data_IF_024760992583
#
_entry.id   IF_024760992583
#
_cell.length_a   1.000
_cell.length_b   1.000
_cell.length_c   1.000
_cell.angle_alpha   90.00
_cell.angle_beta   90.00
_cell.angle_gamma   90.00
#
_symmetry.space_group_name_H-M   'P 1'
#
loop_
_entity.id
_entity.type
_entity.pdbx_description
1 polymer ?
#
# COMPACT_ATOMS: atom_id res chain seq x y z
N UNK A 1 -10.76 5.20 -27.21
CA UNK A 1 -10.83 4.43 -25.84
C UNK A 1 -11.96 4.03 -25.73
N UNK A 2 -11.41 2.56 -24.69
CA UNK A 2 -12.56 2.12 -23.85
C UNK A 2 -12.53 2.65 -22.22
N UNK A 3 -13.44 3.24 -21.67
CA UNK A 3 -13.57 3.82 -20.43
C UNK A 3 -14.65 3.01 -19.41
N UNK A 4 -14.12 2.37 -18.65
CA UNK A 4 -14.83 1.66 -17.51
C UNK A 4 -15.08 2.44 -16.68
N UNK A 5 -16.56 2.53 -15.87
CA UNK A 5 -16.88 2.81 -14.64
C UNK A 5 -17.61 1.63 -13.96
N UNK A 6 -17.91 2.10 -12.38
CA UNK A 6 -18.61 0.98 -11.62
C UNK A 6 -19.10 1.97 -10.06
N UNK A 7 -20.27 1.47 -10.02
CA UNK A 7 -20.80 1.84 -8.79
C UNK A 7 -21.08 0.91 -7.52
N UNK A 8 -20.59 0.93 -6.71
CA UNK A 8 -21.47 -0.18 -5.37
C UNK A 8 -22.39 0.48 -4.14
N UNK A 9 -22.94 -0.61 -4.20
CA UNK A 9 -23.59 -0.53 -3.07
C UNK A 9 -23.83 -1.15 -1.85
N UNK A 10 -23.36 -0.87 -0.42
CA UNK A 10 -23.19 -1.56 0.17
C UNK A 10 -24.81 -1.49 2.20
N UNK A 11 -24.93 -2.44 2.87
CA UNK A 11 -25.31 -1.84 3.85
C UNK A 11 -24.06 -2.20 5.22
N UNK A 12 -23.85 -1.03 5.86
CA UNK A 12 -23.25 -1.54 7.30
C UNK A 12 -24.44 -1.89 8.23
N UNK A 13 -24.25 -3.00 9.05
CA UNK A 13 -25.22 -4.18 9.35
C UNK A 13 -25.31 -3.06 11.31
N UNK A 14 -24.05 -2.94 11.75
CA UNK A 14 -23.65 -1.86 12.96
C UNK A 14 -22.46 -1.14 12.96
N UNK A 15 -22.55 -0.21 13.34
CA UNK A 15 -21.59 1.25 13.73
C UNK A 15 -20.21 0.53 13.53
N UNK A 16 -19.89 -0.68 13.80
CA UNK A 16 -19.00 -1.14 14.47
C UNK A 16 -17.71 -1.62 12.94
N UNK A 17 -18.74 -1.84 11.87
CA UNK A 17 -18.24 -2.01 10.59
C UNK A 17 -17.87 -0.68 10.07
N UNK A 18 -18.12 0.26 10.54
CA UNK A 18 -17.54 1.82 9.73
C UNK A 18 -16.55 1.69 9.98
N UNK A 19 -14.99 1.25 9.59
CA UNK A 19 -13.60 1.87 9.66
C UNK A 19 -13.80 3.30 9.27
N UNK A 20 -13.51 4.18 10.21
CA UNK A 20 -13.17 5.94 9.34
C UNK A 20 -11.94 6.23 10.66
N UNK A 21 -11.29 7.09 9.83
CA UNK A 21 -9.86 7.99 10.57
C UNK A 21 -10.28 8.37 12.07
N UNK A 22 -11.81 8.24 12.19
CA UNK A 22 -12.14 8.73 13.47
C UNK A 22 -11.66 8.08 14.92
N UNK A 23 -11.07 6.85 15.11
CA UNK A 23 -10.64 5.85 16.01
C UNK A 23 -9.09 6.35 16.11
N UNK A 24 -8.17 6.61 14.90
CA UNK A 24 -7.05 6.82 14.38
C UNK A 24 -6.53 7.79 15.65
N UNK A 25 -5.25 7.08 16.59
CA UNK A 25 -4.47 7.65 17.42
C UNK A 25 -2.64 7.35 17.39
N UNK A 26 -2.29 8.29 17.69
CA UNK A 26 -1.37 8.12 18.51
C UNK A 26 -1.47 6.55 19.21
N UNK A 27 0.22 6.12 19.06
CA UNK A 27 0.52 4.63 19.64
C UNK A 27 -0.08 3.40 18.81
N UNK A 28 -0.72 3.71 18.04
CA UNK A 28 -1.38 2.72 17.00
C UNK A 28 -0.33 2.55 16.05
N UNK A 29 -0.62 0.54 15.76
CA UNK A 29 0.25 0.10 15.08
C UNK A 29 -0.10 0.15 13.40
N UNK A 30 0.92 -0.27 12.60
CA UNK A 30 0.61 0.19 11.11
C UNK A 30 1.15 -1.63 10.41
N UNK A 31 0.21 -2.16 10.28
CA UNK A 31 -0.12 -3.60 9.78
C UNK A 31 0.42 -3.26 8.40
N UNK A 32 1.01 -3.53 7.76
CA UNK A 32 1.74 -4.27 6.27
C UNK A 32 0.85 -5.15 5.50
N UNK A 33 0.23 -5.20 4.44
CA UNK A 33 -0.13 -6.12 3.74
C UNK A 33 0.71 -6.08 2.47
N UNK A 34 1.44 -7.32 2.03
CA UNK A 34 2.45 -7.38 0.81
C UNK A 34 1.96 -7.47 -0.18
N UNK A 35 2.23 -6.52 -1.45
CA UNK A 35 1.66 -6.50 -2.40
C UNK A 35 1.72 -7.66 -4.00
N UNK A 36 0.63 -7.95 -4.75
CA UNK A 36 1.15 -8.54 -5.76
C UNK A 36 2.13 -8.21 -7.07
N UNK A 37 2.08 -7.19 -7.11
CA UNK A 37 2.76 -5.77 -8.37
C UNK A 37 1.80 -5.14 -7.91
N UNK A 38 2.51 -3.99 -9.26
CA UNK A 38 2.29 -2.24 -9.01
C UNK A 38 0.30 -1.84 -9.36
N UNK A 39 -0.01 -2.75 -8.95
CA UNK A 39 -1.92 -2.89 -9.11
C UNK A 39 -1.90 -2.06 -10.81
N UNK A 40 -3.01 -1.26 -11.14
CA UNK A 40 -3.22 -0.24 -11.91
C UNK A 40 -2.78 1.28 -11.80
N UNK A 41 -1.61 1.44 -11.14
CA UNK A 41 -0.47 2.48 -10.87
C UNK A 41 0.44 2.80 -11.82
N UNK A 42 0.75 4.24 -11.90
CA UNK A 42 1.26 4.66 -13.04
C UNK A 42 1.73 3.96 -14.69
N UNK A 43 0.40 3.21 -15.08
CA UNK A 43 0.37 2.52 -16.30
C UNK A 43 1.33 3.52 -17.51
N UNK A 44 0.74 4.32 -17.75
CA UNK A 44 1.83 5.14 -19.01
C UNK A 44 3.08 5.38 -18.80
N UNK A 45 3.59 5.17 -17.44
CA UNK A 45 5.33 5.29 -17.06
C UNK A 45 5.59 3.67 -17.41
N UNK A 46 5.13 2.72 -16.57
CA UNK A 46 4.99 1.51 -16.98
C UNK A 46 5.53 0.90 -18.65
N UNK A 47 4.37 1.01 -19.36
CA UNK A 47 4.47 1.40 -20.88
C UNK A 47 5.08 1.78 -21.54
N UNK A 48 5.80 3.46 -21.02
CA UNK A 48 6.85 4.08 -21.26
C UNK A 48 8.38 3.19 -21.13
N UNK A 49 8.45 3.07 -19.96
CA UNK A 49 9.36 2.32 -20.07
C UNK A 49 9.56 0.96 -20.66
N UNK A 50 8.33 0.21 -20.72
CA UNK A 50 8.32 -1.20 -21.52
C UNK A 50 8.90 -0.66 -22.95
N UNK A 51 8.50 0.30 -23.77
CA UNK A 51 9.34 0.61 -24.84
C UNK A 51 11.06 1.05 -24.93
N UNK A 52 11.29 1.22 -24.00
CA UNK A 52 12.86 1.71 -23.84
C UNK A 52 13.55 0.10 -23.87
N UNK A 53 12.92 -0.64 -23.45
CA UNK A 53 13.33 -2.24 -23.05
C UNK A 53 13.73 -2.58 -24.09
N UNK A 54 14.76 -3.41 -24.29
CA UNK A 54 15.58 -4.21 -25.96
C UNK A 54 14.51 -5.45 -26.07
N UNK A 55 13.52 -5.68 -25.11
CA UNK A 55 12.29 -6.87 -25.57
C UNK A 55 11.25 -6.43 -24.47
N UNK A 56 10.99 -5.30 -24.90
CA UNK A 56 9.64 -4.72 -23.87
C UNK A 56 9.08 -5.33 -22.95
N UNK A 57 7.46 -5.92 -23.31
CA UNK A 57 7.12 -6.53 -22.43
C UNK A 57 7.62 -8.01 -22.06
N UNK A 58 8.04 -8.65 -23.11
CA UNK A 58 9.20 -9.89 -22.94
C UNK A 58 10.35 -10.05 -22.67
N UNK A 59 10.86 -8.99 -21.98
CA UNK A 59 11.72 -8.44 -20.97
C UNK A 59 11.98 -9.58 -19.86
N UNK A 60 13.10 -10.73 -19.60
CA UNK A 60 12.85 -11.55 -18.64
C UNK A 60 13.33 -10.67 -17.21
N UNK A 61 12.86 -11.34 -15.91
CA UNK A 61 13.33 -11.08 -14.85
C UNK A 61 14.01 -12.21 -14.44
N UNK A 62 14.78 -12.04 -12.82
CA UNK A 62 15.54 -13.39 -12.47
C UNK A 62 14.73 -14.41 -12.04
N UNK A 63 13.53 -14.31 -11.60
CA UNK A 63 12.62 -15.36 -11.21
C UNK A 63 12.14 -16.31 -12.87
N UNK A 64 12.57 -15.59 -13.91
CA UNK A 64 12.18 -15.92 -15.01
C UNK A 64 10.81 -15.89 -15.99
N UNK A 65 10.33 -14.76 -15.22
CA UNK A 65 8.69 -14.60 -15.86
C UNK A 65 9.12 -13.27 -16.53
N UNK A 66 8.41 -12.83 -17.56
CA UNK A 66 8.34 -11.69 -18.26
C UNK A 66 7.98 -10.44 -17.28
N UNK A 67 8.65 -9.38 -17.65
CA UNK A 67 7.85 -8.00 -17.02
C UNK A 67 6.59 -7.74 -17.51
N UNK A 68 6.23 -8.22 -18.44
CA UNK A 68 4.63 -7.90 -18.65
C UNK A 68 3.16 -8.59 -18.35
N UNK A 69 4.29 -9.89 -17.40
CA UNK A 69 3.22 -10.71 -16.62
C UNK A 69 3.53 -10.39 -15.71
N UNK A 70 4.08 -9.67 -14.87
CA UNK A 70 4.22 -8.93 -13.88
C UNK A 70 3.67 -7.77 -13.59
N UNK A 71 3.69 -7.01 -14.57
CA UNK A 71 2.77 -5.97 -14.35
C UNK A 71 1.27 -6.53 -14.41
N UNK A 72 1.22 -7.42 -15.00
CA UNK A 72 -0.84 -7.80 -15.53
C UNK A 72 -0.49 -9.03 -13.84
N UNK A 73 -0.05 -9.17 -12.71
CA UNK A 73 -0.08 -9.35 -11.75
C UNK A 73 -1.66 -9.34 -11.12
N UNK A 74 -2.38 -10.17 -10.63
CA UNK A 74 -3.70 -9.84 -10.50
C UNK A 74 -3.70 -9.14 -8.93
N UNK A 75 -4.58 -8.16 -9.45
CA UNK A 75 -4.44 -7.61 -7.44
C UNK A 75 -5.47 -8.24 -6.92
N UNK A 76 -4.26 -8.10 -5.53
CA UNK A 76 -5.61 -8.20 -4.59
C UNK A 76 -6.61 -7.75 -3.73
N UNK A 77 -7.46 -9.14 -3.54
CA UNK A 77 -8.99 -8.45 -2.81
C UNK A 77 -8.70 -8.96 -1.46
N UNK A 78 -9.25 -8.07 -0.92
CA UNK A 78 -8.87 -8.01 0.84
C UNK A 78 -10.11 -8.21 1.49
N UNK A 79 -11.25 -7.74 0.86
CA UNK A 79 -12.83 -7.25 1.47
C UNK A 79 -12.71 -8.84 2.42
N UNK A 80 -12.45 -9.99 1.86
CA UNK A 80 -12.24 -11.09 3.77
C UNK A 80 -11.57 -10.72 4.40
N UNK A 81 -10.30 -10.40 4.63
CA UNK A 81 -9.48 -10.00 5.00
C UNK A 81 -10.26 -9.06 5.94
N UNK A 82 -10.45 -7.77 5.91
CA UNK A 82 -11.48 -6.50 6.34
C UNK A 82 -12.68 -7.20 7.42
N UNK A 83 -13.38 -8.40 6.80
CA UNK A 83 -14.73 -8.76 7.71
C UNK A 83 -14.09 -9.93 8.43
N UNK A 84 -12.92 -10.96 8.55
CA UNK A 84 -12.76 -11.46 9.21
C UNK A 84 -12.19 -10.49 9.91
N UNK A 85 -11.35 -9.65 10.10
CA UNK A 85 -11.00 -8.50 11.42
C UNK A 85 -11.90 -8.43 11.97
N UNK A 86 -12.96 -7.64 11.78
CA UNK A 86 -14.27 -7.25 12.06
C UNK A 86 -14.94 -8.50 12.92
N UNK A 87 -14.74 -9.77 12.36
CA UNK A 87 -15.69 -10.63 12.90
C UNK A 87 -14.94 -10.90 14.35
N UNK A 88 -13.55 -11.18 14.23
CA UNK A 88 -12.95 -11.44 15.42
C UNK A 88 -12.85 -10.35 16.15
N UNK A 89 -13.56 -9.04 16.29
CA UNK A 89 -13.65 -8.09 17.30
C UNK A 89 -12.11 -7.24 17.26
N UNK A 90 -11.28 -7.01 15.90
CA UNK A 90 -10.31 -6.20 16.16
C UNK A 90 -10.66 -4.40 15.63
N UNK A 91 -10.30 -3.87 16.96
CA UNK A 91 -10.60 -2.91 16.76
C UNK A 91 -10.01 -1.95 15.52
N UNK A 92 -10.49 -2.01 14.43
CA UNK A 92 -9.40 -1.54 13.17
C UNK A 92 -9.61 -0.13 13.36
N UNK A 93 -9.24 1.08 13.37
CA UNK A 93 -9.11 2.16 13.69
C UNK A 93 -8.94 2.99 12.11
N UNK A 94 -8.03 2.43 11.26
CA UNK A 94 -8.06 2.71 9.76
C UNK A 94 -7.62 1.83 8.65
N UNK A 95 -8.32 1.70 7.55
CA UNK A 95 -7.61 1.40 6.11
C UNK A 95 -7.01 2.53 5.53
N UNK A 96 -5.69 2.25 4.96
CA UNK A 96 -5.23 3.02 3.52
C UNK A 96 -5.03 2.11 2.43
N UNK A 97 -5.71 1.67 0.95
CA UNK A 97 -4.94 1.50 0.34
C UNK A 97 -3.73 1.75 -0.43
N UNK A 98 -2.69 1.57 -0.37
CA UNK A 98 -1.88 2.10 -0.79
C UNK A 98 -1.35 1.31 -2.35
N UNK A 99 -1.55 2.51 -3.14
CA UNK A 99 -1.65 2.88 -4.87
C UNK A 99 -1.36 4.10 -5.58
N UNK A 100 -1.61 4.33 -6.40
CA UNK A 100 -1.06 6.01 -6.89
C UNK A 100 -0.70 6.44 -5.24
N UNK A 101 0.54 7.83 -5.60
CA UNK A 101 1.32 8.13 -4.15
C UNK A 101 2.02 7.39 -3.36
N UNK A 102 1.76 5.87 -3.68
CA UNK A 102 2.52 4.93 -2.67
C UNK A 102 2.30 5.34 -0.90
N UNK A 103 2.92 4.85 -0.12
CA UNK A 103 2.90 5.49 1.58
C UNK A 103 2.35 6.83 1.70
N UNK A 104 2.39 7.67 1.07
CA UNK A 104 2.02 8.94 1.38
C UNK A 104 0.34 9.03 1.04
N UNK A 105 -0.25 8.09 0.88
CA UNK A 105 -1.68 7.64 0.84
C UNK A 105 -2.23 8.15 2.32
N UNK A 106 -1.17 7.08 3.21
CA UNK A 106 -1.70 6.84 4.66
C UNK A 106 -1.96 8.22 5.06
N UNK A 107 -1.34 9.33 4.93
CA UNK A 107 -1.92 10.99 4.88
C UNK A 107 -3.26 11.25 4.31
N UNK A 108 -3.96 10.47 4.19
CA UNK A 108 -5.14 10.53 3.72
C UNK A 108 -6.05 11.00 4.94
N UNK A 109 -5.92 10.40 5.98
CA UNK A 109 -6.73 10.20 7.47
C UNK A 109 -6.35 12.24 7.79
N UNK A 110 -7.66 12.56 8.10
CA UNK A 110 -8.10 13.97 8.41
C UNK A 110 -7.09 14.47 9.15
N UNK A 111 -6.79 13.53 10.70
CA UNK A 111 -6.27 13.69 11.60
C UNK A 111 -4.39 13.93 11.34
N UNK A 112 -3.71 14.88 12.02
CA UNK A 112 -2.17 14.93 11.76
C UNK A 112 -1.31 14.45 12.70
N UNK A 113 -0.75 13.31 11.91
CA UNK A 113 0.19 12.43 12.86
C UNK A 113 1.22 12.21 12.11
N UNK A 114 2.02 11.83 12.66
CA UNK A 114 3.68 11.11 12.18
C UNK A 114 3.36 9.70 12.02
N UNK A 115 3.48 9.36 10.64
CA UNK A 115 3.46 8.05 10.45
C UNK A 115 5.11 7.38 10.37
N UNK A 116 4.98 6.62 11.17
CA UNK A 116 7.16 6.01 11.53
C UNK A 116 6.59 4.60 10.56
N UNK A 117 7.40 4.28 9.57
CA UNK A 117 7.57 3.20 8.78
C UNK A 117 9.04 2.92 9.21
N UNK A 118 9.00 1.50 10.11
CA UNK A 118 10.21 0.65 10.60
C UNK A 118 10.45 -0.04 9.50
N UNK A 119 9.90 -1.01 8.99
CA UNK A 119 9.81 -1.94 8.18
C UNK A 119 8.62 -2.35 6.83
N UNK A 120 9.15 -2.93 5.84
CA UNK A 120 8.68 -2.56 4.68
C UNK A 120 8.94 -4.18 3.93
N UNK A 121 8.52 -4.33 3.15
CA UNK A 121 8.26 -5.40 2.25
C UNK A 121 9.49 -5.14 0.90
N UNK A 122 10.36 -6.20 0.81
CA UNK A 122 11.26 -5.45 -0.09
C UNK A 122 10.30 -5.94 -1.99
N UNK A 123 10.68 -4.46 -1.91
CA UNK A 123 9.64 -4.76 -3.74
C UNK A 123 9.98 -5.48 -4.62
N UNK A 124 9.25 -5.82 -5.60
CA UNK A 124 9.16 -6.95 -6.74
C UNK A 124 10.59 -6.20 -7.91
N UNK A 125 11.28 -7.21 -8.51
CA UNK A 125 12.21 -6.67 -9.12
C UNK A 125 11.67 -6.10 -10.52
N UNK A 126 10.79 -5.71 -10.88
CA UNK A 126 10.11 -5.08 -12.20
C UNK A 126 10.08 -3.38 -11.54
N UNK A 127 10.10 -3.12 -10.40
CA UNK A 127 10.34 -1.85 -9.88
C UNK A 127 11.74 -1.22 -10.36
N UNK A 128 12.77 -2.49 -9.66
CA UNK A 128 13.85 -1.73 -9.75
C UNK A 128 13.83 -1.95 -11.36
N UNK A 129 13.90 -2.32 -12.41
CA UNK A 129 13.79 -2.13 -13.82
C UNK A 129 12.65 -0.70 -13.93
N UNK A 130 12.14 -0.76 -13.78
CA UNK A 130 10.91 1.08 -14.18
C UNK A 130 12.38 2.21 -13.36
N UNK A 131 12.78 1.32 -12.10
CA UNK A 131 13.31 2.87 -11.99
C UNK A 131 15.07 3.03 -12.65
N UNK A 132 15.52 2.45 -12.36
CA UNK A 132 16.69 2.37 -13.78
C UNK A 132 16.45 2.38 -14.78
N UNK A 133 15.02 1.94 -15.70
CA UNK A 133 14.60 2.56 -17.25
C UNK A 133 14.71 4.13 -17.05
N UNK A 134 13.76 4.46 -16.32
CA UNK A 134 13.27 6.07 -16.37
C UNK A 134 14.17 6.88 -15.11
N UNK A 135 15.36 6.60 -14.84
CA UNK A 135 16.03 7.35 -14.63
C UNK A 135 15.56 7.63 -12.54
N UNK A 136 14.67 7.22 -12.26
CA UNK A 136 14.21 7.72 -11.17
C UNK A 136 14.48 7.40 -9.87
N UNK A 137 14.84 8.13 -8.82
CA UNK A 137 15.19 8.22 -6.96
C UNK A 137 14.18 7.42 -6.78
N UNK A 138 14.58 6.72 -5.63
CA UNK A 138 13.79 6.11 -4.33
C UNK A 138 12.73 7.61 -3.84
N UNK A 139 13.01 8.64 -3.79
CA UNK A 139 12.07 9.41 -3.31
C UNK A 139 10.52 9.63 -4.10
N UNK A 140 10.81 9.39 -5.62
CA UNK A 140 10.06 9.14 -6.84
C UNK A 140 8.97 8.10 -6.57
N UNK A 141 10.14 6.93 -6.84
CA UNK A 141 9.87 5.43 -6.93
C UNK A 141 8.60 5.56 -5.66
N UNK A 142 9.03 5.76 -4.29
CA UNK A 142 8.05 5.27 -2.85
C UNK A 142 6.61 6.58 -3.33
N UNK A 143 7.33 7.46 -3.89
CA UNK A 143 6.08 8.65 -4.48
C UNK A 143 4.90 8.23 -5.00
N UNK A 144 5.44 7.20 -6.01
CA UNK A 144 4.45 6.66 -6.66
C UNK A 144 4.12 5.78 -6.90
N UNK A 145 4.80 5.04 -6.68
CA UNK A 145 4.41 3.04 -6.25
C UNK A 145 4.02 2.91 -5.17
N UNK A 146 2.87 1.86 -4.95
CA UNK A 146 3.41 0.60 -3.80
C UNK A 146 4.89 0.10 -3.24
N UNK A 147 5.41 -0.46 -4.03
CA UNK A 147 6.72 -0.30 -3.46
C UNK A 147 6.73 -1.61 -2.72
N UNK A 148 5.66 -2.66 -3.12
CA UNK A 148 5.78 -4.03 -2.69
C UNK A 148 4.90 -3.85 -1.31
N UNK A 149 3.82 -2.85 -1.27
CA UNK A 149 2.89 -2.28 -0.09
C UNK A 149 1.41 -2.56 -0.46
N UNK A 150 0.32 -3.02 -0.35
CA UNK A 150 -0.99 -3.45 -0.79
C UNK A 150 -1.70 -1.96 -0.35
N UNK A 151 -1.63 -2.40 1.84
CA UNK A 151 -2.65 -2.41 2.41
C UNK A 151 -2.14 -1.61 3.85
N UNK A 152 -2.49 -0.40 4.20
CA UNK A 152 -1.81 -0.43 6.10
C UNK A 152 -3.03 -0.50 6.53
N UNK A 153 -3.25 -1.04 7.74
CA UNK A 153 -3.88 -1.45 8.35
C UNK A 153 -3.68 -0.88 10.11
N UNK A 154 -4.50 -0.32 10.92
CA UNK A 154 -4.07 1.01 11.75
C UNK A 154 -4.90 0.02 12.83
N UNK A 155 -4.09 -0.64 14.25
CA UNK A 155 -4.63 -0.94 15.08
C UNK A 155 -4.14 -1.01 16.43
N UNK A 156 -4.79 -1.10 17.37
CA UNK A 156 -4.20 -1.23 18.96
C UNK A 156 -2.92 -1.57 19.33
N UNK A 157 -1.87 -1.62 19.81
CA UNK A 157 -0.53 -2.61 20.11
C UNK A 157 -1.12 -3.89 20.27
N UNK A 158 -2.20 -4.04 21.71
CA UNK A 158 -2.81 -5.15 22.07
C UNK A 158 -3.18 -6.15 20.58
N UNK A 159 -3.83 -5.47 19.81
CA UNK A 159 -4.47 -6.22 18.72
C UNK A 159 -3.41 -6.93 17.16
N UNK A 160 -2.46 -6.17 17.16
CA UNK A 160 -1.38 -6.53 16.26
C UNK A 160 -1.51 -7.86 15.90
N UNK A 161 -1.04 -9.05 16.88
CA UNK A 161 -0.63 -10.51 16.74
C UNK A 161 -1.91 -11.18 16.06
N UNK A 162 -2.94 -10.51 16.68
CA UNK A 162 -4.26 -11.52 16.08
C UNK A 162 -4.70 -10.99 15.00
N UNK A 163 -4.07 -9.62 14.38
CA UNK A 163 -4.73 -8.82 13.28
C UNK A 163 -3.25 -9.72 12.20
N UNK A 164 -2.24 -10.12 12.86
CA UNK A 164 -1.35 -10.52 11.97
C UNK A 164 -1.69 -12.25 11.33
N UNK A 165 -2.38 -12.88 12.64
CA UNK A 165 -2.66 -13.88 12.49
C UNK A 165 -4.09 -14.54 11.28
N UNK A 166 -4.82 -13.26 11.50
CA UNK A 166 -5.98 -13.59 10.85
C UNK A 166 -5.81 -13.24 9.29
N UNK A 167 -4.71 -12.17 8.52
CA UNK A 167 -4.01 -11.59 7.69
C UNK A 167 -3.23 -12.78 7.07
N UNK A 168 -2.53 -13.90 7.72
CA UNK A 168 -1.69 -15.09 7.30
C UNK A 168 -2.74 -16.06 7.37
N UNK A 169 -3.65 -16.51 7.84
CA UNK A 169 -5.17 -17.45 8.04
C UNK A 169 -5.84 -17.05 6.71
N UNK A 170 -5.76 -15.38 5.73
CA UNK A 170 -6.56 -15.25 4.40
C UNK A 170 -5.35 -15.49 3.42
N UNK A 171 -4.41 -16.27 3.86
CA UNK A 171 -3.19 -16.87 2.69
C UNK A 171 -2.30 -15.03 2.37
N UNK A 172 -2.29 -13.91 3.06
CA UNK A 172 -1.50 -12.95 2.45
C UNK A 172 -0.56 -12.97 3.93
N UNK A 173 0.73 -12.45 3.02
CA UNK A 173 1.92 -11.82 4.47
C UNK A 173 1.51 -10.57 4.54
N UNK A 174 1.37 -10.34 6.01
CA UNK A 174 1.67 -9.06 6.36
C UNK A 174 2.90 -8.61 7.48
N UNK A 175 3.24 -7.50 7.87
CA UNK A 175 4.36 -7.28 9.07
C UNK A 175 3.85 -6.03 9.84
N UNK A 176 3.82 -5.79 11.06
CA UNK A 176 4.36 -4.65 11.37
C UNK A 176 5.04 -3.93 11.19
N UNK A 177 4.36 -2.94 10.17
CA UNK A 177 5.25 -2.15 9.64
C UNK A 177 6.14 -0.98 10.19
N UNK A 178 5.08 -0.12 11.05
CA UNK A 178 5.39 0.68 12.32
C UNK A 178 4.30 1.42 13.16
N UNK A 179 4.72 2.59 13.29
CA UNK A 179 3.62 2.90 14.02
C UNK A 179 2.89 4.50 13.84
N UNK A 180 1.84 5.04 14.69
CA UNK A 180 1.93 6.51 14.54
C UNK A 180 2.07 7.06 15.71
N UNK A 181 2.42 8.31 15.69
CA UNK A 181 3.46 9.13 16.64
C UNK A 181 2.56 10.53 16.53
N UNK A 182 2.20 11.50 17.53
CA UNK A 182 1.97 12.95 17.80
C UNK A 182 2.91 13.70 16.90
N UNK A 183 2.57 14.64 16.10
CA UNK A 183 3.65 15.50 15.93
C UNK A 183 3.09 16.24 14.01
N UNK A 184 3.75 16.63 13.19
CA UNK A 184 3.37 16.94 11.75
C UNK A 184 2.79 15.87 10.82
N UNK A 185 1.81 16.18 10.19
CA UNK A 185 1.38 15.29 8.93
C UNK A 185 2.34 15.10 8.01
N UNK A 186 3.14 13.69 8.34
CA UNK A 186 3.94 13.42 7.44
C UNK A 186 4.48 11.71 7.57
N UNK A 187 4.98 11.54 6.65
CA UNK A 187 5.40 10.15 6.32
C UNK A 187 6.84 9.63 6.60
N UNK A 188 7.57 8.94 7.53
CA UNK A 188 8.55 8.86 7.63
C UNK A 188 9.00 6.88 7.23
N UNK A 189 9.60 7.03 6.10
CA UNK A 189 10.08 5.69 5.82
C UNK A 189 11.59 5.36 6.32
N UNK A 190 11.89 5.08 7.18
CA UNK A 190 13.49 4.78 7.93
C UNK A 190 13.94 3.82 7.50
N UNK A 191 13.80 2.91 6.59
CA UNK A 191 14.47 1.52 5.59
C UNK A 191 14.98 2.19 4.35
N UNK A 192 14.27 3.80 4.04
CA UNK A 192 14.81 4.26 2.43
C UNK A 192 15.41 5.55 2.64
N UNK A 193 15.32 6.06 4.38
CA UNK A 193 15.45 7.32 4.88
C UNK A 193 14.96 8.33 3.56
N UNK A 194 13.57 8.32 3.94
CA UNK A 194 12.44 9.14 3.25
C UNK A 194 11.76 9.61 3.94
N UNK A 195 11.37 10.80 3.72
CA UNK A 195 10.58 11.63 4.78
C UNK A 195 9.69 12.48 3.46
N UNK A 196 8.44 12.56 3.71
CA UNK A 196 7.05 13.22 2.77
C UNK A 196 6.35 13.86 3.90
N UNK A 197 5.96 15.39 3.47
CA UNK A 197 5.44 15.84 4.28
C UNK A 197 3.33 15.88 3.55
N UNK A 198 2.52 16.39 3.88
CA UNK A 198 1.29 16.45 3.42
C UNK A 198 1.34 17.07 2.18
N UNK A 199 2.08 18.20 1.96
CA UNK A 199 2.13 18.90 0.66
C UNK A 199 2.89 18.90 -0.11
N UNK A 200 3.03 17.20 -0.30
CA UNK A 200 4.03 16.08 -1.55
C UNK A 200 1.89 15.50 -1.76
N UNK A 201 1.38 15.21 -0.98
CA UNK A 201 0.09 14.63 -0.79
C UNK A 201 -0.80 15.33 -2.51
N UNK A 202 -0.49 16.38 -2.91
CA UNK A 202 -1.68 16.90 -4.06
C UNK A 202 -2.77 16.86 -4.13
N UNK A 203 -3.88 16.67 -3.18
CA UNK A 203 -4.94 15.89 -2.70
C UNK A 203 -5.62 17.02 -3.89
N UNK A 204 -6.02 16.66 -5.20
CA UNK A 204 -7.22 17.46 -6.09
C UNK A 204 -8.77 16.76 -6.10
#
# INVERSE_FOLDING_TARGET
>A
AIVLGGSCVGIIGDERGLISEQKLKAGDAIILIKSSGPNANAISLIRAVAKKLKKGYLTKLSNGKFFGNEILAKSNIYAKVVKDLLNDDIDVHYISNITGHGLRKIMRAKSTFTYVIERIFEPQELFDIIQKSANLTDGEMYATFNMGQDYAIFVPQKDVEKTLAIIRKNKFQAINGGYVKRGKKQVIIKPKNLIYSSETLNLR
#
